data_IF_015872310769
#
_entry.id   IF_015872310769
#
_cell.length_a   1.000
_cell.length_b   1.000
_cell.length_c   1.000
_cell.angle_alpha   90.00
_cell.angle_beta   90.00
_cell.angle_gamma   90.00
#
_symmetry.space_group_name_H-M   'P 1'
#
loop_
_entity.id
_entity.type
_entity.pdbx_description
1 polymer ?
#
# COMPACT_ATOMS: atom_id res chain seq x y z
N UNK A 1 75.07 46.01 38.78
CA UNK A 1 74.27 45.04 37.99
C UNK A 1 73.31 44.46 38.64
N UNK A 2 71.98 44.40 38.11
CA UNK A 2 70.82 43.71 38.29
C UNK A 2 70.48 43.35 36.91
N UNK A 3 69.91 42.26 37.05
CA UNK A 3 69.89 41.00 35.94
C UNK A 3 68.75 41.84 35.31
N UNK A 4 68.54 41.75 33.59
CA UNK A 4 67.17 41.85 33.17
C UNK A 4 66.67 40.26 33.19
N UNK A 5 65.71 39.77 33.78
CA UNK A 5 64.68 38.76 33.26
C UNK A 5 64.87 38.58 32.10
N UNK A 6 65.16 38.25 30.99
CA UNK A 6 64.34 37.78 29.93
C UNK A 6 62.88 37.14 29.83
N UNK A 7 61.89 38.23 29.87
CA UNK A 7 60.31 37.81 29.59
C UNK A 7 60.29 36.58 28.04
N UNK A 8 59.98 35.42 28.70
CA UNK A 8 59.94 34.63 27.23
C UNK A 8 58.21 35.73 26.87
N UNK A 9 58.54 35.79 25.75
CA UNK A 9 57.06 36.26 24.77
C UNK A 9 56.49 34.88 24.74
N UNK A 10 55.41 33.99 25.31
CA UNK A 10 54.80 33.60 24.77
C UNK A 10 53.65 33.63 24.41
N UNK A 11 53.28 34.18 23.19
CA UNK A 11 52.39 34.88 21.91
C UNK A 11 50.90 33.72 22.34
N UNK A 12 49.64 34.52 22.99
CA UNK A 12 48.21 33.85 22.89
C UNK A 12 47.89 33.06 22.00
N UNK A 13 47.62 32.10 22.37
CA UNK A 13 47.12 30.43 21.57
C UNK A 13 47.82 30.28 19.93
N UNK A 14 48.77 29.66 19.56
CA UNK A 14 49.02 29.41 18.26
C UNK A 14 47.89 28.36 17.98
N UNK A 15 46.82 29.19 16.83
CA UNK A 15 45.65 28.08 15.97
C UNK A 15 45.96 27.50 14.95
N UNK A 16 46.44 27.06 14.65
CA UNK A 16 46.82 25.86 13.48
C UNK A 16 45.82 25.45 12.97
N UNK A 17 45.08 26.05 11.67
CA UNK A 17 43.78 25.42 11.19
C UNK A 17 43.71 24.40 10.01
N UNK A 18 42.71 23.51 10.34
CA UNK A 18 42.97 22.40 9.62
C UNK A 18 43.53 21.91 8.03
N UNK A 19 42.95 23.52 7.48
CA UNK A 19 43.45 23.41 5.87
C UNK A 19 45.22 23.69 5.97
N UNK A 20 45.99 24.22 6.89
CA UNK A 20 47.12 24.58 6.96
C UNK A 20 48.31 23.19 7.32
N UNK A 21 47.21 21.86 7.79
CA UNK A 21 47.59 20.18 7.57
C UNK A 21 48.12 19.96 6.87
N UNK A 22 49.11 19.02 7.02
CA UNK A 22 49.91 18.16 5.53
C UNK A 22 49.04 17.10 5.11
N UNK A 23 48.17 16.87 4.16
CA UNK A 23 47.19 15.60 4.23
C UNK A 23 47.79 14.56 4.40
N UNK A 24 47.33 13.36 5.02
CA UNK A 24 48.30 12.22 5.60
C UNK A 24 47.81 11.39 4.36
N UNK A 25 48.59 10.58 3.56
CA UNK A 25 47.86 9.16 2.78
C UNK A 25 47.66 8.71 2.91
N UNK A 26 48.40 8.17 3.69
CA UNK A 26 48.19 6.37 4.68
C UNK A 26 48.50 6.63 6.04
N UNK A 27 46.95 5.65 6.44
CA UNK A 27 46.94 5.70 7.83
C UNK A 27 47.48 4.67 8.37
N UNK A 28 47.92 4.11 9.25
CA UNK A 28 48.17 3.09 10.63
C UNK A 28 47.02 3.33 11.80
N UNK A 29 47.22 1.66 12.06
CA UNK A 29 46.25 1.76 12.54
C UNK A 29 46.20 2.06 14.15
N UNK A 30 47.46 2.49 14.75
CA UNK A 30 47.96 3.75 16.21
C UNK A 30 48.01 4.90 15.54
N UNK A 31 47.67 5.36 14.75
CA UNK A 31 48.10 6.60 14.56
C UNK A 31 46.81 7.77 14.81
N UNK A 32 46.89 8.35 16.13
CA UNK A 32 45.55 9.39 16.56
C UNK A 32 45.12 10.23 15.28
N UNK A 33 43.75 10.12 15.53
CA UNK A 33 42.60 10.81 15.47
C UNK A 33 42.48 11.80 16.25
N UNK A 34 42.88 13.19 15.79
CA UNK A 34 42.21 14.39 17.11
C UNK A 34 40.88 14.46 16.48
N UNK A 35 40.13 14.63 17.92
CA UNK A 35 38.94 15.09 17.56
C UNK A 35 38.54 16.45 18.67
N UNK A 36 38.63 17.45 17.53
CA UNK A 36 37.69 18.54 17.72
C UNK A 36 36.82 18.87 18.25
N UNK A 37 36.45 19.04 19.06
CA UNK A 37 35.15 19.79 19.79
C UNK A 37 34.80 20.63 19.93
N UNK A 38 35.82 21.45 20.01
CA UNK A 38 35.61 23.36 20.14
C UNK A 38 35.50 23.73 21.30
N UNK A 39 35.68 22.72 22.56
CA UNK A 39 36.02 23.11 23.59
C UNK A 39 37.38 22.35 23.74
N UNK A 40 38.05 23.56 25.07
CA UNK A 40 39.64 23.34 25.24
C UNK A 40 40.39 22.33 25.57
N UNK A 41 39.51 21.33 25.70
CA UNK A 41 40.38 19.75 25.69
C UNK A 41 40.09 19.25 24.48
N UNK A 42 41.46 18.67 23.89
CA UNK A 42 41.73 18.63 22.84
C UNK A 42 42.03 16.74 23.03
N UNK A 43 40.87 15.90 22.33
CA UNK A 43 40.88 14.99 22.72
C UNK A 43 41.22 13.78 21.49
N UNK A 44 41.74 12.35 21.92
CA UNK A 44 42.45 11.76 20.09
C UNK A 44 41.99 10.76 20.87
N UNK A 45 41.79 9.58 19.43
CA UNK A 45 41.18 8.15 19.39
C UNK A 45 42.24 7.92 18.37
N UNK A 46 42.48 6.66 19.19
CA UNK A 46 43.33 5.95 17.73
C UNK A 46 42.79 5.33 16.26
N UNK A 47 43.20 5.12 15.51
CA UNK A 47 42.41 5.08 14.34
C UNK A 47 41.74 3.45 14.25
N UNK A 48 42.50 2.97 14.90
CA UNK A 48 42.28 1.33 14.96
C UNK A 48 40.70 1.29 16.36
N UNK A 49 40.49 2.23 16.89
CA UNK A 49 39.71 2.03 18.13
C UNK A 49 38.49 2.78 17.73
N UNK A 50 38.97 3.89 16.65
CA UNK A 50 37.80 4.52 16.02
C UNK A 50 36.91 3.23 15.31
N UNK A 51 37.64 2.79 14.14
CA UNK A 51 37.41 1.65 13.33
C UNK A 51 36.50 0.02 14.31
N UNK A 52 36.87 -0.18 15.59
CA UNK A 52 36.28 -0.78 16.42
C UNK A 52 35.05 -0.30 16.86
N UNK A 53 35.34 0.92 16.99
CA UNK A 53 33.79 1.56 17.94
C UNK A 53 32.99 1.68 16.81
N UNK A 54 33.53 2.00 15.51
CA UNK A 54 32.19 2.29 14.28
C UNK A 54 31.94 0.94 13.63
N UNK A 55 32.61 0.14 13.60
CA UNK A 55 32.23 -1.09 13.37
C UNK A 55 31.08 -2.08 14.18
N UNK A 56 31.00 -1.48 15.39
CA UNK A 56 30.62 -1.94 16.32
C UNK A 56 29.22 -1.77 16.72
N UNK A 57 29.23 -0.05 16.33
CA UNK A 57 27.63 0.61 16.48
C UNK A 57 27.14 -0.20 14.85
N UNK A 58 28.00 0.01 13.83
CA UNK A 58 26.99 -0.14 12.80
C UNK A 58 26.65 -1.60 12.32
N UNK A 59 27.17 -2.71 13.29
CA UNK A 59 27.27 -4.20 12.74
C UNK A 59 26.73 -4.81 13.69
N UNK A 60 26.33 -4.15 15.32
CA UNK A 60 25.94 -4.51 16.59
C UNK A 60 25.12 -3.57 17.22
N UNK A 61 25.28 -2.69 17.09
CA UNK A 61 24.54 -1.55 17.89
C UNK A 61 22.91 -0.79 17.16
N UNK A 62 22.49 0.20 17.19
CA UNK A 62 21.83 1.15 16.85
C UNK A 62 21.48 1.04 14.99
N UNK A 63 22.63 1.24 14.77
CA UNK A 63 22.97 1.02 13.10
C UNK A 63 22.97 -0.39 12.47
N UNK A 64 22.84 -1.70 13.41
CA UNK A 64 22.18 -2.62 13.02
C UNK A 64 20.67 -2.88 12.17
N UNK A 65 19.74 -1.95 12.65
CA UNK A 65 18.54 -1.86 12.24
C UNK A 65 18.93 -1.29 10.60
N UNK A 66 19.67 0.01 10.88
CA UNK A 66 19.03 0.49 9.16
C UNK A 66 19.89 -0.44 8.76
N UNK A 67 21.35 -0.93 8.64
CA UNK A 67 21.73 -1.88 8.00
C UNK A 67 21.15 -3.13 7.65
N UNK A 68 20.14 -3.78 8.61
CA UNK A 68 19.07 -4.87 7.60
C UNK A 68 18.81 -4.37 6.47
N UNK A 69 17.59 -3.28 7.02
CA UNK A 69 16.69 -2.63 5.76
C UNK A 69 17.30 -2.34 4.75
N UNK A 70 18.51 -1.93 4.68
CA UNK A 70 19.01 -1.72 3.65
C UNK A 70 19.17 -2.93 2.90
N UNK A 71 19.72 -4.19 3.00
CA UNK A 71 20.02 -5.33 2.52
C UNK A 71 18.76 -5.84 2.34
N UNK A 72 17.68 -6.05 3.33
CA UNK A 72 16.02 -6.59 2.95
C UNK A 72 16.06 -5.79 1.72
N UNK A 73 16.09 -4.53 1.47
CA UNK A 73 15.61 -3.50 0.17
C UNK A 73 16.87 -4.28 -1.20
N UNK A 74 17.65 -4.05 -1.21
CA UNK A 74 18.53 -4.20 -2.07
C UNK A 74 18.36 -5.79 -2.41
N UNK A 75 18.04 -6.77 -1.61
CA UNK A 75 17.63 -8.10 -1.89
C UNK A 75 16.44 -8.12 -2.57
N UNK A 76 15.72 -7.49 -2.03
CA UNK A 76 13.94 -7.50 -2.78
C UNK A 76 14.09 -7.14 -3.68
N UNK A 77 14.81 -5.94 -4.29
CA UNK A 77 15.25 -4.97 -5.55
C UNK A 77 15.96 -6.12 -6.22
N UNK A 78 16.74 -6.53 -6.21
CA UNK A 78 17.13 -7.55 -7.08
C UNK A 78 16.87 -8.57 -7.48
N UNK A 79 15.63 -9.43 -6.49
CA UNK A 79 15.49 -10.21 -7.05
C UNK A 79 13.86 -9.82 -7.16
N UNK A 80 13.69 -9.00 -7.30
CA UNK A 80 12.07 -8.50 -8.24
C UNK A 80 12.40 -7.90 -9.82
N UNK A 81 13.94 -7.92 -9.91
CA UNK A 81 14.91 -7.62 -11.34
C UNK A 81 14.76 -8.65 -11.80
N UNK A 82 14.92 -9.72 -11.25
CA UNK A 82 15.24 -11.09 -11.55
C UNK A 82 14.07 -11.92 -12.19
N UNK A 83 13.87 -11.82 -13.53
CA UNK A 83 12.78 -12.20 -14.24
C UNK A 83 12.40 -13.63 -14.22
N UNK A 84 13.57 -14.42 -14.01
CA UNK A 84 13.40 -16.18 -13.48
C UNK A 84 12.55 -16.32 -12.69
N UNK A 85 13.41 -15.60 -11.31
CA UNK A 85 12.96 -15.52 -10.08
C UNK A 85 11.18 -15.09 -9.76
N UNK A 86 10.91 -14.59 -10.30
CA UNK A 86 9.74 -13.57 -10.38
C UNK A 86 8.19 -14.87 -11.21
N UNK A 87 9.52 -15.15 -12.25
CA UNK A 87 8.30 -16.33 -12.93
C UNK A 87 8.07 -17.66 -12.30
N UNK A 88 8.77 -17.89 -11.07
CA UNK A 88 8.82 -18.78 -10.36
C UNK A 88 7.90 -18.94 -9.03
N UNK A 89 8.21 -17.60 -8.83
CA UNK A 89 7.29 -17.22 -7.32
C UNK A 89 6.01 -17.09 -8.31
N UNK A 90 5.35 -16.81 -9.69
CA UNK A 90 4.30 -16.63 -10.10
C UNK A 90 3.34 -17.90 -10.26
N UNK A 91 4.08 -18.98 -10.58
CA UNK A 91 4.24 -20.27 -10.79
C UNK A 91 3.72 -21.25 -9.53
N UNK A 92 4.71 -20.89 -8.58
CA UNK A 92 4.58 -21.05 -7.50
C UNK A 92 2.85 -21.10 -6.85
N UNK A 93 2.71 -19.63 -7.05
CA UNK A 93 1.23 -19.08 -6.35
C UNK A 93 0.40 -19.45 -7.30
N UNK A 94 0.36 -19.43 -8.52
CA UNK A 94 -0.56 -20.25 -9.38
C UNK A 94 -1.05 -22.07 -9.02
N UNK A 95 0.42 -22.42 -8.56
CA UNK A 95 0.34 -23.99 -8.27
C UNK A 95 -0.25 -23.66 -7.25
N UNK A 96 0.13 -22.90 -6.16
CA UNK A 96 -0.99 -23.19 -4.36
C UNK A 96 -1.70 -22.40 -4.43
N UNK A 97 -2.34 -21.93 -5.78
CA UNK A 97 -4.17 -21.69 -5.80
C UNK A 97 -4.63 -22.08 -6.73
N UNK A 98 -4.51 -22.89 -8.50
CA UNK A 98 -4.42 -23.82 -8.85
C UNK A 98 -4.71 -25.24 -8.13
N UNK A 99 -3.56 -25.07 -7.32
CA UNK A 99 -2.92 -26.46 -6.82
C UNK A 99 -4.16 -27.79 -6.23
N UNK A 100 -4.88 -28.68 -7.11
CA UNK A 100 -5.35 -29.79 -7.39
C UNK A 100 -6.50 -30.15 -6.30
N UNK A 101 -7.00 -29.28 -5.24
CA UNK A 101 -7.63 -29.73 -3.97
C UNK A 101 -8.74 -28.57 -4.40
N UNK A 102 -9.63 -29.42 -5.22
CA UNK A 102 -11.16 -29.18 -5.52
C UNK A 102 -11.79 -28.26 -5.17
N UNK A 103 -11.39 -28.34 -3.59
CA UNK A 103 -12.41 -27.82 -2.46
C UNK A 103 -11.75 -26.12 -2.26
N UNK A 104 -10.50 -26.18 -2.47
CA UNK A 104 -9.66 -24.45 -2.26
C UNK A 104 -10.13 -23.65 -3.75
N UNK A 105 -10.35 -24.52 -4.87
CA UNK A 105 -11.12 -23.56 -6.05
C UNK A 105 -12.58 -23.40 -5.92
N UNK A 106 -13.58 -24.80 -5.71
CA UNK A 106 -14.72 -24.44 -5.07
C UNK A 106 -14.93 -23.62 -3.71
N UNK A 107 -14.30 -23.42 -2.58
CA UNK A 107 -14.48 -22.47 -1.98
C UNK A 107 -14.01 -20.85 -2.62
N UNK A 108 -13.30 -20.64 -3.32
CA UNK A 108 -12.84 -19.56 -4.36
C UNK A 108 -13.74 -18.83 -4.95
N UNK A 109 -14.44 -19.71 -5.52
CA UNK A 109 -15.45 -20.16 -6.72
C UNK A 109 -16.86 -19.34 -5.79
N UNK A 110 -17.13 -20.31 -4.56
CA UNK A 110 -18.21 -20.08 -3.81
C UNK A 110 -18.04 -18.71 -3.24
N UNK A 111 -16.71 -17.47 -2.31
CA UNK A 111 -16.92 -16.52 -2.16
C UNK A 111 -17.20 -15.92 -3.26
N UNK A 112 -16.45 -15.88 -4.60
CA UNK A 112 -16.97 -14.68 -5.91
C UNK A 112 -18.57 -14.50 -5.77
N UNK A 113 -19.25 -16.31 -6.01
CA UNK A 113 -20.12 -16.20 -6.25
C UNK A 113 -20.80 -15.56 -5.42
N UNK A 114 -20.88 -15.47 -3.87
CA UNK A 114 -21.28 -14.85 -2.59
C UNK A 114 -21.15 -13.31 -2.76
N UNK A 115 -20.16 -12.97 -3.01
CA UNK A 115 -19.49 -11.75 -2.73
C UNK A 115 -20.51 -10.89 -3.99
N UNK A 116 -20.77 -11.75 -5.58
CA UNK A 116 -21.05 -10.76 -6.46
C UNK A 116 -23.09 -10.95 -6.11
N UNK A 117 -23.50 -12.10 -5.88
CA UNK A 117 -24.88 -12.53 -4.84
C UNK A 117 -25.25 -11.33 -4.19
N UNK A 118 -24.50 -10.75 -3.42
CA UNK A 118 -24.67 -9.58 -2.28
C UNK A 118 -24.65 -8.52 -2.98
N UNK A 119 -23.62 -8.23 -3.74
CA UNK A 119 -23.82 -7.15 -4.55
C UNK A 119 -24.84 -6.77 -5.00
N UNK A 120 -25.58 -7.78 -6.00
CA UNK A 120 -26.35 -7.45 -6.68
C UNK A 120 -27.68 -7.62 -5.96
N UNK A 121 -27.78 -7.79 -4.50
CA UNK A 121 -29.04 -8.31 -3.99
C UNK A 121 -29.02 -6.91 -2.96
N UNK A 122 -27.85 -6.20 -2.71
CA UNK A 122 -27.90 -5.03 -2.21
C UNK A 122 -28.29 -3.70 -2.82
N UNK A 123 -28.09 -4.04 -4.90
CA UNK A 123 -28.30 -2.65 -5.74
C UNK A 123 -29.67 -2.56 -5.85
N UNK A 124 -30.42 -1.57 -5.72
CA UNK A 124 -31.33 -1.44 -6.30
C UNK A 124 -31.74 -1.37 -7.83
N UNK A 125 -32.80 -2.15 -8.30
CA UNK A 125 -33.09 -2.34 -9.62
C UNK A 125 -33.39 -1.13 -10.45
N UNK A 126 -32.97 -1.02 -11.90
CA UNK A 126 -33.29 0.18 -12.53
C UNK A 126 -34.15 -0.10 -13.82
N UNK A 127 -34.63 0.76 -14.39
CA UNK A 127 -34.74 0.44 -15.33
C UNK A 127 -34.31 -0.19 -16.80
N UNK A 128 -33.09 0.14 -16.84
CA UNK A 128 -32.01 -0.07 -17.80
C UNK A 128 -31.00 -1.36 -17.13
N UNK A 129 -31.49 -1.94 -16.37
CA UNK A 129 -30.90 -3.51 -15.97
C UNK A 129 -30.91 -4.28 -16.54
N UNK A 130 -30.49 -5.74 -16.85
CA UNK A 130 -30.73 -6.83 -17.19
C UNK A 130 -30.91 -7.84 -16.41
N UNK A 131 -32.06 -8.86 -15.74
CA UNK A 131 -31.64 -9.87 -15.19
C UNK A 131 -31.21 -10.86 -15.99
N UNK A 132 -29.91 -10.77 -14.55
CA UNK A 132 -29.12 -12.44 -14.77
C UNK A 132 -29.85 -13.42 -14.63
N UNK A 133 -30.42 -14.33 -14.95
CA UNK A 133 -31.21 -15.80 -15.08
C UNK A 133 -29.88 -16.68 -15.33
N UNK A 134 -29.25 -17.48 -14.16
CA UNK A 134 -28.70 -18.21 -14.16
C UNK A 134 -29.35 -19.56 -13.79
N UNK A 135 -29.70 -20.12 -14.74
CA UNK A 135 -30.39 -21.28 -14.69
C UNK A 135 -29.41 -22.21 -14.49
N UNK A 136 -29.40 -23.79 -13.72
CA UNK A 136 -28.51 -24.85 -14.06
C UNK A 136 -27.74 -25.27 -14.36
N UNK A 137 -28.11 -24.79 -15.77
CA UNK A 137 -26.84 -25.26 -17.03
C UNK A 137 -26.32 -23.76 -17.56
N UNK A 138 -25.17 -23.42 -16.94
CA UNK A 138 -23.81 -22.99 -18.04
C UNK A 138 -23.31 -21.63 -18.52
N UNK A 139 -25.10 -21.06 -18.52
CA UNK A 139 -25.14 -19.52 -19.51
C UNK A 139 -25.69 -18.99 -18.63
N UNK A 140 -25.78 -16.82 -18.84
CA UNK A 140 -25.83 -16.23 -18.27
C UNK A 140 -27.21 -15.70 -19.39
N UNK A 141 -28.51 -15.57 -19.22
CA UNK A 141 -29.54 -14.93 -20.03
C UNK A 141 -29.28 -13.64 -19.75
N UNK A 142 -29.55 -12.60 -20.44
CA UNK A 142 -30.02 -11.44 -19.51
C UNK A 142 -31.40 -11.31 -20.26
N UNK A 143 -32.14 -10.92 -19.40
CA UNK A 143 -33.93 -10.65 -19.70
C UNK A 143 -34.07 -8.94 -19.07
N UNK A 144 -34.58 -8.36 -20.20
CA UNK A 144 -35.24 -6.90 -19.11
C UNK A 144 -36.26 -7.53 -18.34
N UNK A 145 -36.26 -6.65 -17.21
CA UNK A 145 -36.93 -6.59 -15.86
C UNK A 145 -38.69 -6.41 -16.43
N UNK A 146 -39.33 -7.20 -16.15
CA UNK A 146 -40.58 -7.05 -16.07
C UNK A 146 -41.42 -6.15 -15.51
N UNK A 147 -41.88 -5.48 -16.40
CA UNK A 147 -42.53 -4.12 -15.87
C UNK A 147 -43.47 -3.65 -14.76
N UNK A 148 -44.11 -5.24 -14.57
CA UNK A 148 -44.97 -5.58 -13.44
C UNK A 148 -44.18 -5.81 -12.27
N UNK A 149 -42.73 -5.75 -12.07
CA UNK A 149 -41.87 -5.65 -10.85
C UNK A 149 -41.35 -4.44 -10.62
N UNK A 150 -41.36 -3.53 -11.84
CA UNK A 150 -40.88 -2.06 -11.31
C UNK A 150 -41.84 -0.76 -10.64
N UNK A 151 -42.84 -1.77 -10.19
CA UNK A 151 -44.30 -0.90 -9.26
C UNK A 151 -45.13 -0.59 -10.71
N UNK A 152 -45.46 0.52 -10.21
CA UNK A 152 -46.77 1.62 -10.85
C UNK A 152 -46.35 1.78 -12.24
N UNK A 153 -47.04 1.59 -13.51
CA UNK A 153 -46.26 1.71 -15.03
C UNK A 153 -46.21 3.55 -14.75
N UNK A 154 -45.60 3.90 -15.43
CA UNK A 154 -45.44 5.35 -15.85
C UNK A 154 -46.42 5.90 -16.29
N UNK A 155 -47.34 5.18 -16.95
CA UNK A 155 -48.76 5.76 -17.91
C UNK A 155 -49.95 5.37 -16.89
N UNK A 156 -50.06 4.91 -15.51
CA UNK A 156 -50.66 4.65 -14.89
C UNK A 156 -51.43 6.13 -14.23
N UNK A 157 -52.90 6.30 -14.60
CA UNK A 157 -53.32 7.76 -14.15
C UNK A 157 -54.37 6.49 -13.01
N UNK A 158 -55.01 7.64 -12.37
CA UNK A 158 -56.14 7.75 -11.54
C UNK A 158 -57.30 8.56 -12.02
N UNK A 159 -58.12 7.81 -12.32
CA UNK A 159 -59.05 8.69 -13.08
C UNK A 159 -60.40 8.43 -12.08
N UNK A 160 -61.69 9.20 -11.89
CA UNK A 160 -62.39 9.59 -10.62
C UNK A 160 -63.35 8.58 -10.76
N UNK A 161 -64.20 9.03 -10.19
CA UNK A 161 -65.95 7.85 -10.13
C UNK A 161 -66.27 7.49 -11.26
N UNK A 162 -66.77 6.59 -11.72
CA UNK A 162 -67.54 6.17 -12.82
C UNK A 162 -68.64 5.55 -12.66
N UNK A 163 -69.82 6.44 -12.87
CA UNK A 163 -70.76 5.86 -12.59
C UNK A 163 -71.59 5.19 -13.87
N UNK A 164 -71.70 4.00 -14.05
CA UNK A 164 -72.08 3.22 -15.33
C UNK A 164 -72.63 1.78 -14.74
N UNK A 165 -73.39 1.02 -15.43
CA UNK A 165 -73.63 -0.14 -15.20
C UNK A 165 -72.70 -1.14 -16.55
N UNK A 166 -71.88 -0.75 -17.14
CA UNK A 166 -71.03 -1.59 -17.95
C UNK A 166 -69.34 -0.93 -17.37
N UNK A 167 -68.28 -1.81 -17.98
CA UNK A 167 -67.02 -1.20 -18.00
C UNK A 167 -66.28 -1.44 -19.22
N UNK A 168 -65.98 -0.40 -20.43
CA UNK A 168 -65.07 -1.19 -21.54
C UNK A 168 -63.85 -1.04 -20.78
N UNK A 169 -62.53 -2.07 -21.68
CA UNK A 169 -61.06 -2.02 -21.41
C UNK A 169 -60.63 -0.17 -20.99
N UNK A 170 -61.03 0.18 -21.99
CA UNK A 170 -60.18 1.52 -22.31
C UNK A 170 -60.39 2.57 -21.05
N UNK A 171 -61.83 2.19 -20.68
CA UNK A 171 -62.12 2.52 -18.98
C UNK A 171 -61.02 2.43 -17.48
N UNK A 172 -60.29 1.09 -17.80
CA UNK A 172 -59.43 0.69 -16.71
C UNK A 172 -58.10 0.41 -17.15
N UNK A 173 -57.79 0.43 -18.52
CA UNK A 173 -56.41 0.47 -19.41
C UNK A 173 -55.74 1.57 -18.81
N UNK A 174 -54.67 0.96 -18.01
CA UNK A 174 -53.50 2.01 -17.34
C UNK A 174 -54.13 2.86 -16.54
N UNK A 175 -55.19 2.53 -16.06
CA UNK A 175 -56.43 3.45 -14.88
C UNK A 175 -56.45 2.89 -13.62
N UNK A 176 -56.70 3.49 -12.48
CA UNK A 176 -57.60 3.53 -11.27
C UNK A 176 -58.63 3.61 -11.51
N UNK A 177 -59.42 3.01 -11.24
CA UNK A 177 -61.37 3.33 -11.62
C UNK A 177 -62.26 3.19 -10.05
N UNK A 178 -62.55 3.85 -9.59
CA UNK A 178 -64.04 3.46 -8.50
C UNK A 178 -65.22 3.53 -8.85
N UNK A 179 -65.61 2.04 -8.92
CA UNK A 179 -67.00 2.21 -9.48
C UNK A 179 -67.88 2.36 -8.20
N UNK A 180 -68.96 2.88 -8.67
CA UNK A 180 -70.24 3.58 -7.46
C UNK A 180 -71.30 2.79 -8.10
N UNK A 181 -71.47 1.73 -7.80
CA UNK A 181 -72.71 1.11 -7.81
C UNK A 181 -73.98 1.61 -6.81
#
# INVERSE_FOLDING_TARGET
MAGEEEKLLIDEEETVQIKDLNKVTTVNNDDLLLLDDGVASNKAITFKNFLKTAKRQTFKGEGLGEFKEIIKSTIAEELAADEEFVKKIYANIIDKLIGNNSDKLSNLFSKIKSRLTDSISSAPLSKSDGLLIMSSSSSIQKTPIPKKLTGIPSNFDYTGKITRTMLYPSDYENKGVIINL
#
